data_IF_467580725544
#
_entry.id   IF_467580725544
#
_cell.length_a   1.000
_cell.length_b   1.000
_cell.length_c   1.000
_cell.angle_alpha   90.00
_cell.angle_beta   90.00
_cell.angle_gamma   90.00
#
_symmetry.space_group_name_H-M   'P 1'
#
loop_
_entity.id
_entity.type
_entity.pdbx_description
1 polymer ?
#
# COMPACT_ATOMS: atom_id res chain seq x y z
N UNK A 1 -58.89 3.19 28.91
CA UNK A 1 -57.40 2.33 28.77
C UNK A 1 -56.84 2.22 27.85
N UNK A 2 -58.13 1.88 26.45
CA UNK A 2 -57.30 0.75 25.39
C UNK A 2 -57.07 1.43 24.41
N UNK A 3 -57.73 2.92 24.16
CA UNK A 3 -56.92 3.83 23.37
C UNK A 3 -55.39 4.14 22.98
N UNK A 4 -55.33 4.61 24.55
CA UNK A 4 -54.19 5.32 25.28
C UNK A 4 -52.91 4.05 24.76
N UNK A 5 -53.21 2.53 25.10
CA UNK A 5 -52.11 1.69 24.81
C UNK A 5 -52.21 1.59 23.16
N UNK A 6 -52.81 1.94 22.32
CA UNK A 6 -52.86 1.44 20.82
C UNK A 6 -52.06 3.22 20.29
N UNK A 7 -52.32 4.09 20.58
CA UNK A 7 -51.46 5.32 20.48
C UNK A 7 -49.54 4.94 20.70
N UNK A 8 -49.68 4.55 22.08
CA UNK A 8 -48.35 4.55 22.45
C UNK A 8 -47.47 3.00 21.78
N UNK A 9 -48.27 2.35 21.27
CA UNK A 9 -47.89 1.15 20.22
C UNK A 9 -47.75 1.67 18.81
N UNK A 10 -48.41 2.43 18.51
CA UNK A 10 -48.35 3.75 17.19
C UNK A 10 -47.08 3.89 16.78
N UNK A 11 -46.64 4.88 17.74
CA UNK A 11 -45.37 6.00 18.36
C UNK A 11 -44.25 5.22 18.34
N UNK A 12 -44.21 3.88 19.30
CA UNK A 12 -43.17 3.02 18.99
C UNK A 12 -42.63 2.33 17.87
N UNK A 13 -43.68 2.21 16.31
CA UNK A 13 -43.44 1.98 15.13
C UNK A 13 -42.83 2.92 14.42
N UNK A 14 -42.92 4.02 14.63
CA UNK A 14 -42.64 5.34 13.56
C UNK A 14 -41.04 5.66 14.38
N UNK A 15 -40.54 4.98 15.70
CA UNK A 15 -39.12 5.74 15.99
C UNK A 15 -38.04 4.29 15.31
N UNK A 16 -38.88 3.10 15.04
CA UNK A 16 -37.49 2.28 13.98
C UNK A 16 -37.50 3.02 12.22
N UNK A 17 -38.08 3.84 12.22
CA UNK A 17 -37.62 3.99 10.74
C UNK A 17 -37.08 5.33 11.17
N UNK A 18 -36.54 5.88 11.86
CA UNK A 18 -35.72 6.81 12.02
C UNK A 18 -33.82 6.96 11.81
N UNK A 19 -34.09 5.43 11.22
CA UNK A 19 -32.71 5.49 10.87
C UNK A 19 -32.50 5.74 9.33
N UNK A 20 -32.77 6.76 8.57
CA UNK A 20 -31.74 7.72 8.10
C UNK A 20 -30.86 8.52 8.31
N UNK A 21 -29.95 8.04 8.56
CA UNK A 21 -28.50 8.56 8.74
C UNK A 21 -27.96 7.89 7.34
N UNK A 22 -27.76 8.87 6.65
CA UNK A 22 -26.76 8.08 4.92
C UNK A 22 -25.73 7.46 5.46
N UNK A 23 -25.81 6.57 6.07
CA UNK A 23 -23.98 6.32 5.99
C UNK A 23 -23.08 5.53 4.61
N UNK A 24 -22.22 6.04 4.93
CA UNK A 24 -21.15 5.52 3.24
C UNK A 24 -20.85 4.58 3.57
N UNK A 25 -21.44 2.90 4.64
CA UNK A 25 -21.27 1.90 4.63
C UNK A 25 -21.97 1.28 3.47
N UNK A 26 -22.65 1.92 3.33
CA UNK A 26 -23.95 1.15 2.07
C UNK A 26 -23.69 1.49 0.62
N UNK A 27 -22.18 1.75 0.72
CA UNK A 27 -21.65 1.85 -0.48
C UNK A 27 -20.57 1.48 -0.90
N UNK A 28 -20.21 0.66 -0.32
CA UNK A 28 -18.90 -0.41 -0.21
C UNK A 28 -19.49 -1.42 -1.42
N UNK A 29 -18.83 -1.32 -2.14
CA UNK A 29 -18.89 -2.40 -3.13
C UNK A 29 -17.73 -3.55 -2.99
N UNK A 30 -17.84 -4.28 -2.52
CA UNK A 30 -16.45 -5.24 -1.74
C UNK A 30 -16.30 -6.07 -3.05
N UNK A 31 -16.74 -5.98 -4.65
CA UNK A 31 -16.02 -6.96 -5.59
C UNK A 31 -15.14 -5.65 -6.13
N UNK A 32 -15.85 -4.76 -6.38
CA UNK A 32 -14.61 -3.44 -6.96
C UNK A 32 -13.75 -3.59 -6.17
N UNK A 33 -13.35 -3.61 -4.44
CA UNK A 33 -12.69 -3.69 -3.81
C UNK A 33 -11.66 -4.74 -4.20
N UNK A 34 -12.35 -5.81 -3.89
CA UNK A 34 -10.96 -7.01 -4.46
C UNK A 34 -10.12 -7.01 -5.70
N UNK A 35 -10.79 -6.12 -6.77
CA UNK A 35 -10.34 -6.04 -8.09
C UNK A 35 -9.22 -5.02 -7.40
N UNK A 36 -9.44 -3.68 -6.64
CA UNK A 36 -8.53 -2.88 -6.51
C UNK A 36 -7.62 -3.51 -5.93
N UNK A 37 -7.69 -4.45 -4.95
CA UNK A 37 -6.77 -5.59 -4.26
C UNK A 37 -5.82 -5.86 -5.31
N UNK A 38 -6.18 -6.40 -6.80
CA UNK A 38 -5.70 -7.39 -7.44
C UNK A 38 -4.90 -6.56 -7.89
N UNK A 39 -5.28 -5.10 -8.46
CA UNK A 39 -4.67 -4.23 -9.54
C UNK A 39 -3.28 -3.89 -8.83
N UNK A 40 -3.74 -3.83 -7.49
CA UNK A 40 -2.00 -2.99 -6.48
C UNK A 40 -1.48 -3.97 -6.22
N UNK A 41 -1.80 -5.77 -5.80
CA UNK A 41 -0.65 -6.63 -5.98
C UNK A 41 0.40 -6.51 -7.30
N UNK A 42 -0.69 -6.63 -8.32
CA UNK A 42 0.18 -6.49 -9.66
C UNK A 42 1.15 -5.27 -10.42
N UNK A 43 0.44 -3.95 -9.90
CA UNK A 43 1.40 -3.02 -10.73
C UNK A 43 1.93 -2.46 -9.45
N UNK A 44 2.14 -2.40 -8.68
CA UNK A 44 2.75 -1.83 -7.05
C UNK A 44 4.11 -2.19 -7.15
N UNK A 45 5.28 -1.17 -7.92
CA UNK A 45 6.14 -1.49 -7.78
C UNK A 45 7.09 -2.11 -6.38
N UNK A 46 6.40 -1.59 -5.29
CA UNK A 46 7.37 -2.20 -3.94
C UNK A 46 7.07 -3.85 -4.16
N UNK A 47 5.74 -4.41 -4.08
CA UNK A 47 5.52 -6.17 -4.78
C UNK A 47 6.11 -6.80 -5.64
N UNK A 48 6.76 -5.42 -6.53
CA UNK A 48 7.35 -6.03 -7.62
C UNK A 48 9.22 -6.03 -6.81
N UNK A 49 9.68 -5.50 -6.01
CA UNK A 49 10.41 -5.28 -5.53
C UNK A 49 10.98 -6.55 -4.67
N UNK A 50 10.02 -6.71 -3.53
CA UNK A 50 10.25 -7.66 -2.79
C UNK A 50 10.35 -9.50 -3.56
N UNK A 51 8.88 -9.38 -4.52
CA UNK A 51 9.45 -10.56 -5.28
C UNK A 51 11.37 -10.56 -5.92
N UNK A 52 11.51 -9.72 -6.51
CA UNK A 52 13.05 -9.40 -6.85
C UNK A 52 13.78 -9.61 -5.57
N UNK A 53 13.49 -9.12 -4.61
CA UNK A 53 14.68 -9.44 -3.65
C UNK A 53 14.55 -11.40 -2.90
N UNK A 54 13.18 -11.87 -2.92
CA UNK A 54 13.02 -12.95 -2.90
C UNK A 54 14.31 -13.79 -4.35
N UNK A 55 13.65 -13.62 -5.15
CA UNK A 55 14.67 -14.20 -6.16
C UNK A 55 16.10 -13.98 -6.11
N UNK A 56 16.56 -13.10 -5.42
CA UNK A 56 18.13 -12.59 -4.90
C UNK A 56 18.73 -13.59 -3.90
N UNK A 57 17.47 -14.01 -3.38
CA UNK A 57 17.95 -14.61 -2.20
C UNK A 57 18.00 -16.04 -2.75
N UNK A 58 16.98 -16.53 -3.18
CA UNK A 58 17.30 -18.31 -3.97
C UNK A 58 18.55 -17.78 -4.59
N UNK A 59 18.56 -17.36 -5.60
CA UNK A 59 19.60 -17.00 -6.49
C UNK A 59 21.20 -17.45 -5.12
N UNK A 60 21.23 -17.13 -4.22
CA UNK A 60 21.83 -17.23 -3.03
C UNK A 60 22.34 -18.40 -2.84
N UNK A 61 20.98 -19.34 -3.15
CA UNK A 61 20.81 -20.87 -2.31
C UNK A 61 21.87 -21.33 -3.05
N UNK A 62 21.08 -21.37 -4.69
CA UNK A 62 22.38 -21.93 -5.80
C UNK A 62 23.61 -21.68 -5.60
N UNK A 63 23.95 -20.42 -5.03
CA UNK A 63 25.76 -20.17 -5.16
C UNK A 63 26.39 -20.88 -3.78
N UNK A 64 25.62 -20.87 -2.73
CA UNK A 64 25.97 -21.84 -1.35
C UNK A 64 26.42 -23.24 -1.81
N UNK A 65 25.46 -23.68 -2.88
CA UNK A 65 25.40 -24.87 -3.24
C UNK A 65 26.36 -25.15 -3.96
N UNK A 66 26.98 -24.43 -5.29
CA UNK A 66 27.99 -24.59 -5.76
C UNK A 66 29.41 -24.38 -5.54
N UNK A 67 29.43 -23.94 -3.73
CA UNK A 67 30.61 -23.42 -3.02
C UNK A 67 30.94 -25.00 -2.97
N UNK A 68 30.15 -26.30 -3.02
CA UNK A 68 30.71 -27.55 -2.95
C UNK A 68 31.84 -27.72 -4.32
N UNK A 69 31.49 -27.16 -5.08
CA UNK A 69 33.12 -27.38 -5.99
C UNK A 69 34.19 -26.62 -5.81
N UNK A 70 34.13 -25.69 -5.11
CA UNK A 70 34.97 -24.75 -4.86
C UNK A 70 36.01 -25.39 -3.35
N UNK A 71 35.75 -26.74 -3.26
CA UNK A 71 36.55 -27.88 -2.58
C UNK A 71 37.42 -28.44 -3.83
N UNK A 72 37.64 -28.05 -4.49
CA UNK A 72 37.95 -28.87 -5.81
C UNK A 72 38.59 -27.38 -6.48
N UNK A 73 40.08 -27.35 -7.09
CA UNK A 73 41.12 -26.36 -7.26
C UNK A 73 42.24 -27.05 -8.51
N UNK A 74 42.40 -26.81 -9.24
CA UNK A 74 42.66 -27.01 -10.38
C UNK A 74 43.53 -25.94 -10.33
N UNK A 75 45.17 -25.96 -10.40
CA UNK A 75 46.32 -25.42 -10.64
C UNK A 75 47.03 -25.50 -11.40
N UNK A 76 47.55 -24.65 -12.58
CA UNK A 76 48.91 -24.95 -13.59
C UNK A 76 49.64 -24.01 -13.64
N UNK A 77 51.14 -24.87 -12.92
CA UNK A 77 51.98 -23.39 -13.07
C UNK A 77 53.41 -24.03 -13.85
N UNK A 78 53.42 -22.91 -14.64
CA UNK A 78 54.55 -23.47 -15.83
C UNK A 78 56.19 -22.28 -15.40
N UNK A 79 57.25 -23.59 -14.87
CA UNK A 79 58.22 -22.37 -15.07
C UNK A 79 59.52 -22.44 -16.10
N UNK A 80 59.75 -21.90 -16.76
CA UNK A 80 60.75 -21.79 -17.78
C UNK A 80 61.88 -21.63 -17.82
N UNK A 81 62.95 -21.66 -16.66
CA UNK A 81 63.71 -21.22 -16.77
C UNK A 81 64.62 -22.73 -15.24
N UNK A 82 66.08 -22.71 -15.64
CA UNK A 82 67.20 -23.53 -14.80
C UNK A 82 66.95 -23.12 -13.70
N UNK A 83 66.31 -22.15 -13.02
CA UNK A 83 66.47 -21.89 -11.35
C UNK A 83 66.89 -22.88 -10.65
N UNK A 84 67.75 -22.26 -10.16
CA UNK A 84 68.70 -23.54 -8.68
C UNK A 84 67.54 -23.75 -7.92
N UNK A 85 67.37 -25.06 -7.62
CA UNK A 85 66.01 -26.16 -6.96
C UNK A 85 66.39 -25.86 -5.86
N UNK A 86 65.56 -25.09 -5.37
CA UNK A 86 65.33 -24.82 -3.54
C UNK A 86 66.13 -23.24 -3.44
N UNK A 87 65.54 -22.42 -3.53
CA UNK A 87 66.34 -21.23 -2.95
C UNK A 87 65.53 -20.16 -2.01
N UNK A 88 65.51 -19.87 -1.14
CA UNK A 88 64.87 -19.05 -0.03
C UNK A 88 64.57 -18.07 -0.93
N UNK A 89 64.19 -16.98 -2.47
CA UNK A 89 63.35 -16.86 -3.38
C UNK A 89 62.85 -17.43 -4.42
N UNK A 90 62.74 -18.98 -3.96
CA UNK A 90 62.06 -19.51 -5.32
C UNK A 90 61.80 -21.24 -4.74
N UNK A 91 60.69 -21.30 -4.50
CA UNK A 91 60.09 -22.58 -3.61
C UNK A 91 59.60 -23.79 -4.36
N UNK A 92 59.58 -23.69 -5.85
CA UNK A 92 59.49 -24.76 -6.94
C UNK A 92 60.35 -25.37 -7.10
N UNK A 93 60.31 -26.60 -7.13
CA UNK A 93 61.21 -27.85 -6.66
C UNK A 93 61.36 -28.62 -8.40
N UNK A 94 60.51 -28.66 -9.72
CA UNK A 94 60.86 -28.69 -10.67
C UNK A 94 60.32 -27.99 -12.07
N UNK A 95 61.32 -27.68 -12.71
CA UNK A 95 61.55 -26.84 -13.78
C UNK A 95 60.40 -27.52 -15.07
N UNK A 96 59.52 -26.67 -15.73
CA UNK A 96 58.95 -27.24 -16.32
C UNK A 96 57.17 -27.01 -15.96
N UNK A 97 56.52 -28.07 -16.47
CA UNK A 97 55.12 -27.83 -16.37
C UNK A 97 54.46 -28.43 -15.16
N UNK A 98 53.95 -28.19 -14.26
CA UNK A 98 53.22 -28.74 -13.10
C UNK A 98 51.54 -28.69 -13.13
N UNK A 99 50.90 -29.83 -12.74
CA UNK A 99 49.56 -29.93 -12.90
C UNK A 99 49.13 -30.17 -11.60
N UNK A 100 48.55 -29.64 -10.60
CA UNK A 100 47.86 -29.70 -9.33
C UNK A 100 46.37 -29.91 -9.22
N UNK A 101 45.79 -31.01 -8.61
CA UNK A 101 44.07 -30.51 -7.50
C UNK A 101 44.68 -30.63 -6.66
N UNK A 102 43.85 -29.64 -6.45
CA UNK A 102 43.69 -29.49 -4.53
C UNK A 102 42.80 -29.92 -4.07
N UNK A 103 42.41 -30.58 -2.79
CA UNK A 103 41.20 -31.07 -2.35
C UNK A 103 40.89 -30.40 -0.61
N UNK A 104 39.93 -29.30 -0.70
CA UNK A 104 39.78 -28.34 0.46
C UNK A 104 38.83 -29.58 1.14
N UNK A 105 39.06 -30.29 2.30
CA UNK A 105 37.78 -31.26 3.00
C UNK A 105 37.11 -30.23 3.80
N UNK A 106 37.75 -28.94 4.40
CA UNK A 106 37.07 -27.80 5.25
C UNK A 106 36.04 -27.41 4.62
N UNK A 107 36.14 -27.07 3.61
CA UNK A 107 34.92 -26.58 2.31
C UNK A 107 33.67 -27.61 2.80
N UNK A 108 33.72 -29.00 2.63
CA UNK A 108 32.23 -29.60 2.68
C UNK A 108 32.03 -30.16 4.15
N UNK A 109 32.58 -29.36 5.23
CA UNK A 109 32.45 -29.79 6.39
C UNK A 109 31.58 -28.12 7.09
N UNK A 110 32.14 -27.34 6.53
CA UNK A 110 30.96 -25.89 6.92
C UNK A 110 30.05 -25.49 5.07
N UNK A 111 30.42 -25.80 4.35
CA UNK A 111 28.91 -25.56 2.86
C UNK A 111 27.52 -26.18 3.67
N UNK A 112 27.30 -27.30 4.42
CA UNK A 112 26.38 -27.19 4.48
C UNK A 112 25.48 -26.24 5.24
N UNK A 113 25.83 -25.88 6.10
CA UNK A 113 26.02 -24.99 7.60
C UNK A 113 25.62 -23.58 6.73
N UNK A 114 26.37 -23.39 5.81
CA UNK A 114 25.81 -21.67 4.71
C UNK A 114 24.91 -21.92 3.76
N UNK A 115 24.72 -23.64 3.05
CA UNK A 115 23.71 -23.39 2.49
C UNK A 115 21.88 -23.65 3.03
N UNK A 116 22.44 -24.13 4.67
CA UNK A 116 21.19 -23.87 5.53
C UNK A 116 20.93 -22.68 5.62
N UNK A 117 21.73 -21.39 6.29
CA UNK A 117 21.81 -20.29 6.00
C UNK A 117 21.45 -19.42 5.23
N UNK A 118 21.66 -19.46 4.05
CA UNK A 118 20.89 -18.98 2.84
C UNK A 118 19.89 -19.16 2.29
N UNK A 119 19.02 -20.91 2.57
CA UNK A 119 17.71 -21.17 2.92
C UNK A 119 16.88 -20.27 3.49
N UNK A 120 17.55 -20.45 4.68
CA UNK A 120 16.59 -19.33 5.94
C UNK A 120 16.49 -17.97 5.68
N UNK A 121 17.73 -17.25 4.74
CA UNK A 121 17.57 -16.40 4.45
C UNK A 121 16.36 -15.69 3.04
N UNK A 122 16.69 -17.00 2.18
CA UNK A 122 15.50 -17.64 1.73
C UNK A 122 14.03 -17.00 2.16
N UNK A 123 13.59 -17.93 2.65
CA UNK A 123 12.33 -18.23 3.71
C UNK A 123 12.47 -16.75 4.04
N UNK A 124 13.21 -15.88 4.93
CA UNK A 124 13.04 -14.65 5.28
C UNK A 124 12.24 -13.70 4.29
N UNK A 125 12.98 -13.53 3.03
CA UNK A 125 12.20 -12.87 2.14
C UNK A 125 11.23 -12.72 1.24
N UNK A 126 10.55 -15.03 1.32
CA UNK A 126 9.35 -15.12 1.08
C UNK A 126 9.10 -14.16 2.34
N UNK A 127 8.61 -14.35 3.53
CA UNK A 127 7.68 -13.78 4.69
C UNK A 127 7.56 -12.42 4.64
N UNK A 128 9.19 -11.81 4.22
CA UNK A 128 8.43 -10.75 3.87
C UNK A 128 7.32 -10.06 2.72
N UNK A 129 7.81 -10.55 1.47
CA UNK A 129 7.20 -10.58 0.48
C UNK A 129 5.43 -10.88 0.66
N UNK A 130 5.27 -11.80 1.70
CA UNK A 130 3.80 -12.22 2.11
C UNK A 130 3.58 -10.86 3.21
N UNK A 131 3.89 -10.85 3.99
CA UNK A 131 3.91 -9.66 4.92
C UNK A 131 3.37 -8.42 4.17
N UNK A 132 4.01 -8.20 3.16
CA UNK A 132 4.10 -6.91 2.34
C UNK A 132 2.54 -7.02 1.76
N UNK A 133 2.67 -8.16 1.11
CA UNK A 133 1.13 -7.82 0.79
C UNK A 133 -0.13 -7.91 1.65
N UNK A 134 -0.22 -8.33 2.27
CA UNK A 134 -1.23 -8.10 3.37
C UNK A 134 -1.14 -6.65 3.99
N UNK A 135 0.12 -5.92 4.04
CA UNK A 135 -0.06 -4.52 4.45
C UNK A 135 -0.81 -3.72 3.34
N UNK A 136 -0.62 -4.14 1.71
CA UNK A 136 -0.93 -3.74 0.91
C UNK A 136 -2.65 -4.07 0.77
N UNK A 137 -2.77 -5.02 0.68
CA UNK A 137 -4.06 -5.32 0.50
C UNK A 137 -5.22 -4.42 1.87
N UNK A 138 -4.00 -4.01 3.08
CA UNK A 138 -5.07 -3.11 4.03
C UNK A 138 -4.83 -1.98 3.79
N UNK A 139 -3.86 -1.78 2.85
CA UNK A 139 -3.68 -0.18 3.01
C UNK A 139 -4.97 0.31 1.61
N UNK A 140 -4.87 -0.38 0.61
CA UNK A 140 -5.94 -0.47 -0.37
C UNK A 140 -7.34 -0.62 0.18
N UNK A 141 -7.98 -1.23 0.78
CA UNK A 141 -9.01 -0.92 1.81
C UNK A 141 -9.09 0.06 2.53
N UNK A 142 -8.31 0.90 3.45
CA UNK A 142 -8.38 1.55 4.33
C UNK A 142 -8.02 3.14 3.17
N UNK A 143 -7.51 2.96 2.20
CA UNK A 143 -7.73 4.81 1.51
C UNK A 143 -9.19 4.39 0.58
N UNK A 144 -9.84 3.18 0.09
CA UNK A 144 -10.93 3.36 -0.66
C UNK A 144 -11.98 3.15 0.74
N UNK A 145 -12.27 3.49 1.58
CA UNK A 145 -13.10 3.66 2.74
C UNK A 145 -12.98 4.94 2.80
N UNK A 146 -11.95 5.59 2.93
CA UNK A 146 -11.40 7.30 2.72
C UNK A 146 -12.00 7.72 1.62
N UNK A 147 -11.98 7.54 0.64
CA UNK A 147 -12.56 8.17 -0.39
C UNK A 147 -13.96 7.69 -0.77
N UNK A 148 -14.73 6.67 -0.03
CA UNK A 148 -16.09 6.77 0.16
C UNK A 148 -16.55 7.88 1.50
N UNK A 149 -15.48 7.75 2.26
CA UNK A 149 -16.04 8.81 3.34
C UNK A 149 -15.66 10.76 2.97
N UNK A 150 -14.92 10.80 2.35
CA UNK A 150 -14.80 12.05 1.85
C UNK A 150 -16.24 12.37 0.49
N UNK A 151 -16.29 11.37 -0.10
CA UNK A 151 -17.05 11.41 -1.00
C UNK A 151 -18.89 11.95 -0.50
N UNK A 152 -18.74 10.84 0.45
CA UNK A 152 -20.27 11.11 1.36
C UNK A 152 -20.06 12.51 1.97
N UNK A 153 -18.97 12.87 3.05
CA UNK A 153 -18.85 14.41 2.82
C UNK A 153 -19.35 15.50 2.21
N UNK A 154 -18.16 15.59 1.01
CA UNK A 154 -18.35 16.69 0.08
C UNK A 154 -20.35 16.37 -0.15
N UNK A 155 -20.70 15.55 -0.14
CA UNK A 155 -22.54 15.06 -0.51
C UNK A 155 -23.09 16.14 0.61
N UNK A 156 -22.71 15.83 1.83
CA UNK A 156 -22.94 16.66 2.86
C UNK A 156 -22.80 17.97 2.79
N UNK A 157 -22.07 18.60 2.85
CA UNK A 157 -21.22 20.10 2.51
C UNK A 157 -21.54 21.00 1.42
N UNK A 158 -22.18 20.14 -0.06
CA UNK A 158 -22.56 20.59 -0.89
C UNK A 158 -24.02 20.70 -0.69
N UNK A 159 -24.45 19.83 -0.21
CA UNK A 159 -26.31 20.13 0.33
C UNK A 159 -26.34 21.28 1.07
N UNK A 160 -25.82 21.21 2.23
CA UNK A 160 -25.71 22.73 3.72
C UNK A 160 -25.51 23.84 3.02
N UNK A 161 -24.27 24.11 1.71
CA UNK A 161 -24.65 24.98 0.94
C UNK A 161 -25.39 25.60 0.04
N UNK A 162 -26.29 24.92 -0.42
CA UNK A 162 -27.52 24.42 -1.50
C UNK A 162 -28.46 25.74 -0.32
N UNK A 163 -28.62 24.35 1.12
CA UNK A 163 -29.55 25.05 2.14
C UNK A 163 -29.23 26.37 2.57
N UNK A 164 -27.86 26.76 2.69
CA UNK A 164 -28.31 28.12 3.25
C UNK A 164 -27.76 29.22 2.09
N UNK A 165 -27.06 28.99 0.86
CA UNK A 165 -27.86 29.88 -0.36
C UNK A 165 -29.30 30.16 -0.43
N UNK A 166 -30.10 28.94 -0.26
CA UNK A 166 -31.43 29.67 -0.53
C UNK A 166 -32.09 30.50 0.68
N UNK A 167 -31.22 30.23 2.18
CA UNK A 167 -31.64 30.79 3.01
C UNK A 167 -31.70 32.27 2.96
N UNK A 168 -30.70 32.65 2.51
CA UNK A 168 -29.19 33.65 2.30
C UNK A 168 -30.17 34.86 1.07
N UNK A 169 -30.57 33.80 -0.19
CA UNK A 169 -31.18 34.91 -0.90
C UNK A 169 -32.73 35.16 -0.94
N UNK A 170 -33.26 34.38 0.31
CA UNK A 170 -34.71 34.39 0.99
C UNK A 170 -34.50 35.82 1.91
N UNK A 171 -33.08 35.78 2.60
CA UNK A 171 -33.43 36.92 2.96
C UNK A 171 -32.89 38.09 2.62
N UNK A 172 -31.98 37.75 1.86
CA UNK A 172 -31.77 38.87 0.81
C UNK A 172 -33.36 40.00 0.33
N UNK A 173 -34.11 38.85 0.15
CA UNK A 173 -35.30 39.35 -0.80
C UNK A 173 -36.47 39.91 0.17
N UNK A 174 -36.21 39.52 1.39
CA UNK A 174 -37.06 40.25 2.50
C UNK A 174 -36.03 41.65 3.08
N UNK A 175 -35.08 41.32 3.35
CA UNK A 175 -34.54 42.59 3.07
C UNK A 175 -34.53 43.99 2.45
N UNK A 176 -34.49 43.58 1.16
CA UNK A 176 -34.46 44.39 0.02
C UNK A 176 -36.25 45.45 0.43
N UNK A 177 -37.25 44.56 0.98
CA UNK A 177 -38.67 45.01 1.03
C UNK A 177 -38.33 45.83 2.57
N UNK A 178 -37.75 45.60 3.42
CA UNK A 178 -37.76 46.30 4.74
C UNK A 178 -38.74 45.14 5.76
N UNK A 179 -38.64 43.56 5.33
CA UNK A 179 -39.37 42.95 6.30
C UNK A 179 -38.16 41.94 7.13
N UNK A 180 -36.84 41.84 6.91
CA UNK A 180 -35.80 41.84 7.39
C UNK A 180 -34.96 42.63 7.62
N UNK A 181 -34.01 42.68 8.87
CA UNK A 181 -32.77 43.34 9.30
C UNK A 181 -31.57 43.19 8.35
N UNK A 182 -30.74 44.13 8.54
CA UNK A 182 -29.42 44.16 7.79
C UNK A 182 -28.50 43.34 9.06
N UNK A 183 -28.64 42.80 9.54
CA UNK A 183 -27.97 41.66 10.99
C UNK A 183 -27.94 40.09 10.41
N UNK A 184 -29.68 40.07 10.57
CA UNK A 184 -30.46 38.91 10.02
C UNK A 184 -29.41 38.08 8.24
N UNK A 185 -29.36 39.37 7.51
CA UNK A 185 -29.16 39.20 6.40
C UNK A 185 -27.39 38.87 6.41
N UNK A 186 -26.92 39.98 7.16
CA UNK A 186 -25.55 39.48 7.43
C UNK A 186 -24.78 38.47 7.64
N UNK A 187 -25.70 37.60 8.99
CA UNK A 187 -25.52 36.59 9.43
C UNK A 187 -25.82 35.43 8.59
N UNK A 188 -26.68 35.34 7.88
CA UNK A 188 -26.81 34.24 6.61
C UNK A 188 -25.87 34.18 5.72
N UNK A 189 -25.40 35.62 5.43
CA UNK A 189 -24.43 35.87 4.34
C UNK A 189 -23.13 35.33 4.24
N UNK A 190 -22.91 35.19 5.98
CA UNK A 190 -21.60 34.31 6.40
C UNK A 190 -22.21 33.33 6.62
N UNK A 191 -22.38 32.57 7.14
CA UNK A 191 -23.05 31.22 7.10
C UNK A 191 -22.76 30.81 5.91
N UNK A 192 -23.27 31.22 4.67
CA UNK A 192 -23.74 30.86 3.64
C UNK A 192 -21.86 30.83 2.94
N UNK A 193 -21.34 31.95 3.39
CA UNK A 193 -19.56 31.74 2.90
C UNK A 193 -18.73 30.98 3.99
N UNK A 194 -19.30 30.97 5.20
CA UNK A 194 -18.62 29.28 5.54
C UNK A 194 -18.77 27.90 4.98
N UNK A 195 -20.06 27.63 4.87
CA UNK A 195 -20.28 26.41 4.21
C UNK A 195 -19.88 26.57 3.09
N UNK A 196 -19.19 27.39 1.76
CA UNK A 196 -19.01 27.04 0.50
C UNK A 196 -17.50 26.90 1.13
N UNK A 197 -16.62 27.77 1.90
CA UNK A 197 -15.41 27.08 2.62
C UNK A 197 -15.26 25.59 2.20
N UNK A 198 -16.44 25.22 3.72
CA UNK A 198 -16.31 23.79 3.77
C UNK A 198 -16.71 22.99 2.84
N UNK A 199 -17.81 23.36 1.82
CA UNK A 199 -17.97 22.65 0.90
C UNK A 199 -16.49 22.25 -0.23
N UNK A 200 -15.61 23.40 -0.49
CA UNK A 200 -14.28 23.24 -1.60
C UNK A 200 -13.20 22.78 -1.07
N UNK A 201 -13.25 22.71 0.85
CA UNK A 201 -12.81 21.86 1.13
C UNK A 201 -12.60 20.34 1.16
N UNK A 202 -14.27 19.92 1.29
CA UNK A 202 -14.78 18.53 0.94
C UNK A 202 -14.10 18.16 -0.26
N UNK A 203 -14.13 19.26 -1.35
CA UNK A 203 -13.83 18.73 -2.75
C UNK A 203 -12.06 18.31 -3.05
N UNK A 204 -11.13 19.26 -2.34
CA UNK A 204 -10.04 19.03 -2.37
C UNK A 204 -9.64 17.58 -1.75
N UNK A 205 -10.43 17.40 -0.72
CA UNK A 205 -10.23 16.26 0.29
C UNK A 205 -10.44 14.91 -0.70
N UNK A 206 -11.81 15.21 -1.31
CA UNK A 206 -12.14 14.02 -2.21
C UNK A 206 -11.01 13.52 -3.27
N UNK A 207 -10.90 14.31 -3.56
CA UNK A 207 -9.66 14.53 -4.81
C UNK A 207 -8.51 14.03 -4.59
N UNK A 208 -8.03 14.37 -3.04
CA UNK A 208 -6.77 13.85 -2.46
C UNK A 208 -6.88 12.09 -2.54
N UNK A 209 -8.09 11.87 -1.34
CA UNK A 209 -8.24 10.48 -1.66
C UNK A 209 -8.27 9.67 -2.65
N UNK A 210 -9.24 10.32 -3.73
CA UNK A 210 -8.85 9.63 -5.41
C UNK A 210 -7.76 9.41 -5.50
N UNK A 211 -6.65 10.14 -5.53
CA UNK A 211 -5.35 10.17 -6.02
C UNK A 211 -4.23 9.25 -5.58
N UNK A 212 -4.56 9.19 -4.36
CA UNK A 212 -4.31 8.62 -3.07
C UNK A 212 -5.10 7.25 -3.44
N UNK A 213 -5.50 6.78 -4.07
CA UNK A 213 -6.22 5.34 -4.10
C UNK A 213 -5.72 4.88 -5.62
N UNK A 214 -5.68 6.15 -6.06
CA UNK A 214 -5.22 5.82 -7.92
C UNK A 214 -3.24 5.47 -7.80
N UNK A 215 -3.04 5.81 -6.66
CA UNK A 215 -1.67 5.75 -7.01
C UNK A 215 -1.28 4.36 -6.53
N UNK A 216 -1.78 3.67 -5.37
CA UNK A 216 -1.61 2.51 -4.55
C UNK A 216 -2.12 1.19 -5.89
N UNK A 217 -3.26 1.54 -6.91
CA UNK A 217 -3.89 0.90 -7.67
C UNK A 217 -3.07 0.49 -9.17
N UNK A 218 -2.43 1.59 -9.17
CA UNK A 218 -1.52 1.97 -10.35
C UNK A 218 -2.40 2.27 -11.95
N UNK A 219 -3.54 2.42 -11.47
CA UNK A 219 -4.52 2.42 -12.71
C UNK A 219 -5.74 3.75 -12.23
N UNK A 220 -6.08 4.71 -13.11
CA UNK A 220 -7.36 5.64 -13.38
C UNK A 220 -8.28 5.09 -12.53
N UNK A 221 -9.12 5.15 -11.80
CA UNK A 221 -10.34 4.58 -11.00
C UNK A 221 -11.52 4.72 -12.75
N UNK A 222 -11.52 5.45 -13.41
CA UNK A 222 -12.30 5.50 -14.56
C UNK A 222 -12.13 4.29 -15.81
N UNK A 223 -11.24 3.89 -15.25
CA UNK A 223 -11.06 2.56 -16.27
C UNK A 223 -10.91 1.11 -15.24
N UNK A 224 -11.65 1.23 -14.10
CA UNK A 224 -11.58 0.11 -13.62
C UNK A 224 -12.86 -0.79 -13.49
N UNK A 225 -13.92 0.52 -13.79
CA UNK A 225 -15.32 0.61 -13.65
C UNK A 225 -16.25 -0.97 -13.76
#
# INVERSE_FOLDING_TARGET
MTRTVLFFVFFCIFIQMASAQESFIGNINYQLLEKYVDLALNNYPKTKMYAASALSAKAKVGVAKATYLDAFTASYNYSPSNAARFNNANPYTLNGLQLGIYFNIGILFRTPALVRQAKEEYNEKIYQAQEYDILLRTEVKNTYYEYLREAADLRVKAQTYIDNKAASDGLRYKFEKGEASLDDYTKAKTLTSYANSERLLAELNLLKAKESLEALIGEKMENVK
#
